data_IF_943936736960
#
_entry.id   IF_943936736960
#
_cell.length_a   1.000
_cell.length_b   1.000
_cell.length_c   1.000
_cell.angle_alpha   90.00
_cell.angle_beta   90.00
_cell.angle_gamma   90.00
#
_symmetry.space_group_name_H-M   'P 1'
#
loop_
_entity.id
_entity.type
_entity.pdbx_description
1 polymer ?
#
# COMPACT_ATOMS: atom_id res chain seq x y z
N UNK A 1 -14.00 6.06 -22.16
CA UNK A 1 -13.91 4.34 -22.59
C UNK A 1 -12.52 3.76 -21.65
N UNK A 2 -12.92 3.50 -20.49
CA UNK A 2 -12.26 2.69 -19.17
C UNK A 2 -11.92 0.95 -19.95
N UNK A 3 -10.53 0.54 -19.82
CA UNK A 3 -10.13 -0.70 -20.03
C UNK A 3 -10.58 -1.86 -18.89
N UNK A 4 -11.35 -2.45 -18.93
CA UNK A 4 -11.89 -3.11 -18.13
C UNK A 4 -10.87 -4.10 -17.52
N UNK A 5 -9.70 -4.77 -17.81
CA UNK A 5 -8.92 -5.60 -17.75
C UNK A 5 -7.76 -4.33 -16.37
N UNK A 6 -7.87 -3.32 -16.59
CA UNK A 6 -6.99 -2.47 -15.41
C UNK A 6 -7.95 -2.06 -14.18
N UNK A 7 -9.44 -1.85 -14.58
CA UNK A 7 -10.47 -1.86 -13.47
C UNK A 7 -9.77 -3.53 -12.56
N UNK A 8 -9.96 -4.73 -13.25
CA UNK A 8 -10.04 -5.51 -12.68
C UNK A 8 -8.66 -5.73 -11.82
N UNK A 9 -7.29 -5.16 -12.03
CA UNK A 9 -6.47 -5.06 -11.02
C UNK A 9 -6.78 -4.00 -10.13
N UNK A 10 -6.92 -2.99 -10.47
CA UNK A 10 -7.72 -1.93 -9.05
C UNK A 10 -8.47 -3.22 -8.12
N UNK A 11 -9.35 -3.53 -8.57
CA UNK A 11 -9.98 -4.48 -7.35
C UNK A 11 -9.13 -5.39 -6.79
N UNK A 12 -8.76 -6.13 -7.24
CA UNK A 12 -7.65 -7.01 -6.75
C UNK A 12 -6.80 -6.75 -5.89
N UNK A 13 -6.24 -5.25 -5.75
CA UNK A 13 -5.15 -4.14 -5.03
C UNK A 13 -6.43 -4.27 -3.69
N UNK A 14 -8.04 -3.64 -4.05
CA UNK A 14 -8.80 -3.28 -3.30
C UNK A 14 -8.76 -4.51 -2.49
N UNK A 15 -9.15 -5.93 -2.27
CA UNK A 15 -9.36 -6.61 -2.05
C UNK A 15 -7.99 -7.16 -1.46
N UNK A 16 -6.80 -6.83 -1.30
CA UNK A 16 -5.55 -7.27 -0.49
C UNK A 16 -5.46 -6.47 0.52
N UNK A 17 -5.80 -5.33 -0.03
CA UNK A 17 -6.02 -4.20 1.27
C UNK A 17 -6.77 -4.63 2.41
N UNK A 18 -8.37 -4.86 1.83
CA UNK A 18 -8.76 -5.11 2.46
C UNK A 18 -8.90 -6.68 3.51
N UNK A 19 -8.32 -7.59 3.16
CA UNK A 19 -7.57 -8.37 3.59
C UNK A 19 -6.80 -8.12 4.79
N UNK A 20 -5.77 -7.51 4.81
CA UNK A 20 -4.62 -6.76 5.29
C UNK A 20 -5.09 -6.63 7.00
N UNK A 21 -6.41 -6.09 6.63
CA UNK A 21 -7.41 -5.10 7.45
C UNK A 21 -7.84 -6.24 8.94
N UNK A 22 -8.01 -7.44 7.87
CA UNK A 22 -8.16 -8.52 8.93
C UNK A 22 -7.71 -9.32 9.42
N UNK A 23 -6.15 -9.10 8.95
CA UNK A 23 -5.22 -10.22 9.67
C UNK A 23 -4.56 -9.14 10.77
N UNK A 24 -4.56 -7.36 10.31
CA UNK A 24 -4.03 -7.11 11.46
C UNK A 24 -4.88 -6.92 12.99
N UNK A 25 -5.91 -7.27 12.54
CA UNK A 25 -7.59 -7.52 13.59
C UNK A 25 -6.94 -8.78 14.42
N UNK A 26 -6.67 -9.97 13.87
CA UNK A 26 -6.33 -10.96 14.42
C UNK A 26 -5.59 -10.97 16.21
N UNK A 27 -6.62 -11.58 17.01
CA UNK A 27 -5.85 -11.20 18.45
C UNK A 27 -4.56 -12.23 18.75
N UNK A 28 -3.37 -11.69 19.29
CA UNK A 28 -2.05 -12.23 19.24
C UNK A 28 -2.32 -12.80 21.02
N UNK A 29 -3.11 -12.59 21.72
CA UNK A 29 -3.13 -13.23 22.93
C UNK A 29 -2.82 -14.44 23.38
N UNK A 30 -3.24 -15.33 22.40
CA UNK A 30 -2.99 -16.86 22.64
C UNK A 30 -2.00 -17.66 21.67
N UNK A 31 -1.38 -16.64 20.63
CA UNK A 31 -0.64 -17.05 19.34
C UNK A 31 0.75 -17.40 19.98
N UNK A 32 1.20 -18.56 19.36
CA UNK A 32 2.64 -19.25 19.47
C UNK A 32 3.84 -17.89 18.78
N UNK A 33 4.79 -17.64 19.22
CA UNK A 33 6.02 -16.86 19.18
C UNK A 33 5.85 -16.86 17.30
N UNK A 34 5.88 -17.97 16.44
CA UNK A 34 6.16 -18.21 15.57
C UNK A 34 4.82 -18.04 14.39
N UNK A 35 3.51 -18.20 14.68
CA UNK A 35 2.14 -17.84 14.49
C UNK A 35 2.37 -16.19 14.63
N UNK A 36 3.17 -15.06 15.59
CA UNK A 36 3.06 -13.76 15.33
C UNK A 36 4.00 -13.27 14.44
N UNK A 37 5.08 -13.98 14.17
CA UNK A 37 5.99 -13.59 13.16
C UNK A 37 5.35 -13.80 11.34
N UNK A 38 4.77 -14.77 11.36
CA UNK A 38 4.09 -15.00 10.01
C UNK A 38 2.97 -14.02 10.06
N UNK A 39 2.60 -13.66 10.54
CA UNK A 39 1.55 -12.85 11.36
C UNK A 39 1.53 -11.32 10.58
N UNK A 40 2.92 -10.96 11.21
CA UNK A 40 3.86 -10.05 10.88
C UNK A 40 4.52 -9.62 9.21
N UNK A 41 4.47 -10.36 8.95
CA UNK A 41 5.00 -10.84 7.33
C UNK A 41 3.83 -10.74 6.77
N UNK A 42 2.65 -11.01 6.43
CA UNK A 42 1.71 -11.27 6.02
C UNK A 42 1.23 -9.97 5.85
N UNK A 43 0.82 -9.53 7.09
CA UNK A 43 0.58 -7.80 7.33
C UNK A 43 1.33 -7.03 6.29
N UNK A 44 2.13 -6.83 6.61
CA UNK A 44 3.17 -6.22 5.52
C UNK A 44 3.17 -6.84 4.23
N UNK A 45 3.21 -7.59 4.07
CA UNK A 45 2.86 -8.15 2.29
C UNK A 45 1.57 -7.92 1.78
N UNK A 46 0.91 -8.15 2.58
CA UNK A 46 -0.48 -7.84 2.06
C UNK A 46 -1.05 -6.45 1.25
N UNK A 47 -0.09 -5.44 2.21
CA UNK A 47 -0.25 -4.01 2.62
C UNK A 47 0.49 -3.34 1.64
N UNK A 48 1.61 -3.77 1.34
CA UNK A 48 2.54 -3.11 0.56
C UNK A 48 2.45 -3.76 -1.15
N UNK A 49 1.88 -5.11 -1.20
CA UNK A 49 1.25 -5.83 -2.29
C UNK A 49 -0.07 -4.85 -3.57
N UNK A 50 -1.13 -4.48 -2.14
CA UNK A 50 -2.06 -4.34 -2.05
C UNK A 50 -2.46 -2.57 -2.63
N UNK A 51 -1.34 -2.11 -2.15
CA UNK A 51 -1.08 -0.87 -2.47
C UNK A 51 -0.67 -0.46 -4.23
N UNK A 52 0.72 -1.68 -3.88
CA UNK A 52 1.43 -1.28 -5.53
C UNK A 52 0.45 -2.20 -6.69
N UNK A 53 -0.75 -2.59 -6.42
CA UNK A 53 -1.89 -2.59 -7.60
C UNK A 53 -2.78 -1.95 -7.70
N UNK A 54 -2.82 -1.23 -6.75
CA UNK A 54 -3.83 -0.13 -6.92
C UNK A 54 -3.42 1.03 -7.32
N UNK A 55 -2.11 1.33 -6.99
CA UNK A 55 -0.96 2.85 -7.19
C UNK A 55 -0.82 1.85 -8.78
N UNK A 56 -0.22 1.28 -8.63
CA UNK A 56 -0.03 0.86 -10.48
C UNK A 56 -1.15 0.71 -11.34
N UNK A 57 -2.21 0.39 -11.02
CA UNK A 57 -3.28 0.47 -11.84
C UNK A 57 -3.66 2.11 -12.04
N UNK A 58 -3.57 2.73 -11.44
CA UNK A 58 -3.63 3.71 -11.52
C UNK A 58 -3.13 4.60 -12.30
N UNK A 59 -1.39 4.56 -11.99
CA UNK A 59 -1.12 4.88 -12.90
C UNK A 59 -0.75 5.21 -14.18
N UNK A 60 -1.06 3.67 -14.38
CA UNK A 60 -0.97 3.31 -15.93
C UNK A 60 -2.63 3.45 -16.65
N UNK A 61 -3.37 3.63 -15.60
CA UNK A 61 -4.73 4.81 -16.33
C UNK A 61 -4.36 5.94 -16.73
N UNK A 62 -3.29 6.94 -16.09
CA UNK A 62 -2.92 7.92 -16.15
C UNK A 62 -1.80 8.06 -17.15
N UNK A 63 -0.99 7.23 -17.21
CA UNK A 63 -0.14 7.46 -18.22
C UNK A 63 -0.90 6.90 -19.67
N UNK A 64 -1.80 5.83 -19.86
CA UNK A 64 -2.42 5.96 -21.02
C UNK A 64 -3.00 6.94 -21.56
N UNK A 65 -3.69 8.04 -20.92
CA UNK A 65 -3.95 9.40 -21.34
C UNK A 65 -3.05 10.25 -21.87
N UNK A 66 -2.00 9.96 -21.50
CA UNK A 66 -0.85 10.86 -21.51
C UNK A 66 -0.17 10.61 -22.54
N UNK A 67 -0.22 9.45 -22.94
CA UNK A 67 0.79 8.66 -24.19
C UNK A 67 -0.14 8.87 -25.34
N UNK A 68 -1.81 8.88 -24.92
CA UNK A 68 -2.58 9.16 -26.25
C UNK A 68 -2.35 10.97 -26.40
N UNK A 69 -2.60 11.32 -25.59
CA UNK A 69 -2.87 12.77 -25.70
C UNK A 69 -0.93 13.36 -26.38
N UNK A 70 -0.24 13.27 -26.08
CA UNK A 70 1.21 13.09 -26.33
C UNK A 70 1.75 12.98 -28.01
N UNK A 71 1.17 11.37 -28.62
CA UNK A 71 1.27 11.04 -29.98
C UNK A 71 0.17 11.80 -30.62
N UNK A 72 -0.89 12.37 -29.99
CA UNK A 72 -2.07 12.65 -30.50
C UNK A 72 -1.53 14.24 -31.17
N UNK A 73 -1.13 14.56 -30.06
CA UNK A 73 -0.39 15.47 -30.81
C UNK A 73 0.92 16.38 -31.25
N UNK A 74 1.74 15.12 -31.32
CA UNK A 74 3.53 15.33 -31.84
C UNK A 74 2.54 14.41 -33.22
N UNK A 75 2.16 13.30 -33.39
CA UNK A 75 2.34 12.80 -35.13
C UNK A 75 0.83 12.34 -35.06
N UNK A 76 0.14 13.03 -34.98
CA UNK A 76 -1.70 13.43 -35.46
C UNK A 76 -2.44 12.06 -35.83
N UNK A 77 -1.93 10.85 -34.97
CA UNK A 77 -2.36 9.57 -35.44
C UNK A 77 -2.90 9.12 -33.78
N UNK A 78 -3.89 8.39 -34.27
CA UNK A 78 -4.65 7.71 -32.91
C UNK A 78 -3.98 6.24 -33.58
N UNK A 79 -3.23 6.02 -32.20
CA UNK A 79 -2.35 4.70 -31.58
C UNK A 79 -3.81 3.70 -30.65
N UNK A 80 -3.50 2.43 -31.06
CA UNK A 80 -4.75 1.53 -30.23
C UNK A 80 -3.65 0.98 -29.27
N UNK A 81 -3.58 1.77 -28.19
CA UNK A 81 -2.36 0.85 -27.15
C UNK A 81 -2.88 -0.16 -26.45
N UNK A 82 -2.07 -1.90 -26.82
CA UNK A 82 -2.82 -2.64 -26.10
C UNK A 82 -2.19 -2.75 -25.04
N UNK A 83 -3.84 -3.51 -23.95
CA UNK A 83 -4.10 -3.65 -22.09
C UNK A 83 -2.86 -4.02 -21.74
N UNK A 84 -2.42 -5.17 -22.57
CA UNK A 84 -1.13 -6.59 -22.21
C UNK A 84 0.20 -5.25 -21.62
N UNK A 85 0.49 -4.58 -22.09
CA UNK A 85 1.77 -3.55 -22.40
C UNK A 85 1.22 -3.21 -20.78
N UNK A 86 0.20 -2.34 -20.60
CA UNK A 86 -0.15 -1.81 -19.38
C UNK A 86 -0.48 -2.24 -18.30
N UNK A 87 -0.65 -4.11 -18.21
CA UNK A 87 -0.75 -4.98 -17.55
C UNK A 87 0.82 -5.12 -17.05
N UNK A 88 1.71 -5.24 -17.96
CA UNK A 88 2.76 -5.88 -18.01
C UNK A 88 3.75 -4.64 -16.61
N UNK A 89 3.44 -3.69 -17.34
CA UNK A 89 3.84 -2.87 -16.13
C UNK A 89 3.70 -2.15 -14.63
N UNK A 90 2.29 -2.59 -14.82
CA UNK A 90 1.98 -2.77 -12.99
C UNK A 90 2.46 -4.09 -12.26
N UNK A 91 2.37 -5.13 -13.08
CA UNK A 91 3.00 -6.42 -12.83
C UNK A 91 4.89 -6.26 -12.47
N UNK A 92 5.21 -5.30 -12.96
CA UNK A 92 6.85 -5.27 -12.95
C UNK A 92 6.86 -4.52 -11.67
N UNK A 93 5.81 -3.55 -11.23
CA UNK A 93 5.73 -2.47 -9.49
C UNK A 93 5.64 -3.27 -8.32
N UNK A 94 4.79 -4.41 -8.77
CA UNK A 94 4.27 -5.65 -7.51
C UNK A 94 5.66 -6.64 -7.80
N UNK A 95 6.31 -6.96 -8.98
CA UNK A 95 7.28 -8.07 -8.74
C UNK A 95 8.85 -7.29 -8.38
N UNK A 96 9.20 -5.91 -8.22
CA UNK A 96 10.18 -5.18 -7.43
C UNK A 96 9.61 -5.62 -5.77
N UNK A 97 8.49 -5.37 -5.96
CA UNK A 97 7.95 -5.71 -4.30
C UNK A 97 8.38 -6.90 -3.80
N UNK A 98 7.56 -7.69 -4.44
CA UNK A 98 8.08 -9.26 -3.80
C UNK A 98 9.86 -9.53 -4.06
N UNK A 99 10.81 -9.06 -4.75
CA UNK A 99 11.88 -9.37 -4.54
C UNK A 99 12.38 -8.75 -3.40
N UNK A 100 12.04 -7.46 -2.90
CA UNK A 100 12.26 -6.89 -2.11
C UNK A 100 11.83 -7.78 -0.74
N UNK A 101 10.60 -8.55 -0.39
CA UNK A 101 10.12 -9.09 0.55
C UNK A 101 10.77 -10.22 0.40
N UNK A 102 11.10 -11.15 -0.47
CA UNK A 102 11.68 -12.41 -0.13
C UNK A 102 13.23 -12.09 0.18
N UNK A 103 14.28 -11.05 -0.60
CA UNK A 103 14.95 -10.51 0.22
C UNK A 103 15.66 -10.75 1.86
N UNK A 104 14.54 -9.74 2.09
CA UNK A 104 13.87 -9.29 3.66
C UNK A 104 14.01 -10.71 3.98
N UNK A 105 12.70 -11.78 4.01
CA UNK A 105 12.76 -13.03 4.58
C UNK A 105 13.97 -13.98 4.50
N UNK A 106 14.71 -13.77 3.93
CA UNK A 106 15.65 -14.74 3.77
C UNK A 106 16.75 -14.43 4.47
N UNK A 107 17.35 -12.98 4.56
CA UNK A 107 18.24 -12.32 5.56
C UNK A 107 18.00 -11.86 6.81
N UNK A 108 16.70 -11.53 7.16
CA UNK A 108 16.12 -11.02 8.13
C UNK A 108 15.63 -11.78 9.39
N UNK A 109 16.04 -12.51 10.42
CA UNK A 109 15.34 -13.61 11.18
C UNK A 109 14.85 -12.36 12.26
N UNK A 110 13.23 -12.51 12.14
CA UNK A 110 12.23 -11.46 13.05
C UNK A 110 12.14 -12.45 14.09
N UNK A 111 12.54 -11.26 15.06
CA UNK A 111 12.14 -12.10 16.71
C UNK A 111 10.79 -11.13 17.30
N UNK A 112 10.06 -11.74 17.92
CA UNK A 112 8.69 -11.37 18.86
C UNK A 112 9.76 -10.78 20.08
N UNK A 113 9.31 -9.45 20.36
CA UNK A 113 9.73 -8.91 21.84
C UNK A 113 8.40 -8.04 22.36
N UNK A 114 8.35 -8.47 23.78
CA UNK A 114 7.32 -7.78 23.94
C UNK A 114 7.64 -6.52 25.09
N UNK A 115 6.42 -5.98 25.17
CA UNK A 115 6.91 -4.27 25.91
C UNK A 115 5.51 -4.48 27.26
N UNK A 116 6.10 -4.51 28.07
CA UNK A 116 4.83 -4.30 29.82
C UNK A 116 4.77 -2.53 29.14
N UNK A 117 2.94 -2.84 29.65
CA UNK A 117 2.87 -1.14 29.45
C UNK A 117 2.76 -0.99 31.11
N UNK A 118 1.94 0.36 31.70
CA UNK A 118 2.36 0.43 32.73
C UNK A 118 1.00 -0.14 33.70
N UNK A 119 1.02 -0.61 34.44
CA UNK A 119 -0.37 -1.88 34.99
C UNK A 119 -1.16 -0.45 35.96
N UNK A 120 -2.56 -1.22 35.03
CA UNK A 120 -3.90 -0.63 35.74
C UNK A 120 -4.30 -1.29 36.61
N UNK A 121 -4.50 -0.55 37.85
CA UNK A 121 -5.62 -1.44 39.05
C UNK A 121 -6.56 -1.77 38.28
N UNK A 122 -6.96 -3.51 38.47
CA UNK A 122 -8.09 -4.10 38.33
C UNK A 122 -9.42 -3.76 39.12
N UNK A 123 -10.19 -2.40 38.74
CA UNK A 123 -11.24 -1.80 39.09
C UNK A 123 -12.41 -3.37 39.40
N UNK A 124 -12.50 -4.56 39.20
CA UNK A 124 -13.41 -5.42 39.68
C UNK A 124 -13.30 -5.81 41.07
N UNK A 125 -12.18 -5.96 41.57
CA UNK A 125 -11.89 -6.26 42.97
C UNK A 125 -10.90 -5.51 43.39
N UNK A 126 -11.34 -4.72 44.28
CA UNK A 126 -10.48 -3.42 44.58
C UNK A 126 -9.81 -3.40 46.06
N UNK A 127 -10.23 -4.62 46.43
CA UNK A 127 -9.83 -5.16 47.95
C UNK A 127 -8.81 -6.03 47.87
N UNK A 128 -8.30 -6.68 46.84
CA UNK A 128 -7.12 -7.06 46.36
C UNK A 128 -6.02 -6.96 45.78
N UNK A 129 -5.78 -5.51 45.56
CA UNK A 129 -5.05 -4.69 44.59
C UNK A 129 -4.38 -5.62 43.70
N UNK A 130 -5.17 -6.54 43.16
CA UNK A 130 -4.45 -6.77 41.60
C UNK A 130 -4.20 -5.78 40.46
N UNK A 131 -2.96 -6.17 40.04
CA UNK A 131 -2.72 -5.19 38.92
C UNK A 131 -2.39 -5.83 37.54
N UNK A 132 -3.28 -5.45 37.17
CA UNK A 132 -3.18 -6.07 35.22
C UNK A 132 -2.39 -5.16 34.66
N UNK A 133 -1.15 -6.09 34.18
CA UNK A 133 -0.03 -5.34 33.45
C UNK A 133 -0.40 -5.85 31.54
N UNK A 134 -0.95 -5.06 31.01
CA UNK A 134 -0.91 -5.40 29.86
C UNK A 134 0.21 -5.23 28.89
N UNK A 135 0.59 -6.46 27.76
CA UNK A 135 1.83 -6.89 27.77
C UNK A 135 1.29 -6.60 26.18
N UNK A 136 2.17 -5.96 25.42
CA UNK A 136 2.20 -5.58 24.14
C UNK A 136 2.97 -6.43 23.24
N UNK A 137 3.19 -7.57 22.65
CA UNK A 137 3.84 -8.36 21.65
C UNK A 137 3.81 -7.71 20.14
N UNK A 138 5.36 -7.34 19.82
CA UNK A 138 5.48 -6.75 18.70
C UNK A 138 7.09 -7.89 17.86
N UNK A 139 6.85 -7.66 16.52
CA UNK A 139 7.82 -8.07 15.80
C UNK A 139 9.30 -6.60 15.84
N UNK A 140 10.02 -7.32 16.12
CA UNK A 140 11.33 -6.49 15.84
C UNK A 140 12.38 -6.96 15.33
N UNK A 141 12.99 -6.28 14.63
CA UNK A 141 14.35 -6.39 13.71
C UNK A 141 15.66 -5.68 13.77
N UNK A 142 16.73 -5.94 13.70
CA UNK A 142 17.77 -4.75 13.98
C UNK A 142 17.58 -4.18 12.76
N UNK A 143 17.53 -5.15 11.42
CA UNK A 143 17.72 -4.71 9.90
C UNK A 143 16.43 -4.26 9.17
N UNK A 144 15.44 -4.20 10.07
CA UNK A 144 14.17 -4.13 9.55
C UNK A 144 13.83 -2.39 8.83
N UNK A 145 14.48 -1.33 9.47
CA UNK A 145 14.59 -0.07 8.95
C UNK A 145 15.25 0.20 7.39
N UNK A 146 16.17 -0.88 7.05
CA UNK A 146 16.64 -0.79 5.57
C UNK A 146 15.69 -1.35 4.81
N UNK A 147 15.06 -2.09 5.07
CA UNK A 147 14.04 -2.80 3.82
C UNK A 147 12.71 -1.88 3.66
N UNK A 148 12.08 -1.59 5.34
CA UNK A 148 11.30 -0.34 5.20
C UNK A 148 11.77 0.91 4.41
N UNK A 149 12.63 1.49 4.57
CA UNK A 149 13.48 2.54 3.62
C UNK A 149 13.48 2.08 2.16
N UNK A 150 13.93 0.86 1.97
CA UNK A 150 13.95 0.48 0.44
C UNK A 150 12.56 0.41 -0.03
N UNK A 151 11.75 -0.30 0.62
CA UNK A 151 10.07 0.10 -0.01
C UNK A 151 9.57 1.28 0.00
N UNK A 152 9.86 2.20 0.79
CA UNK A 152 9.08 3.58 1.07
C UNK A 152 9.89 4.26 -0.23
N UNK A 153 11.44 4.05 -0.44
CA UNK A 153 11.82 4.68 -1.78
C UNK A 153 11.10 4.07 -3.04
N UNK A 154 11.18 3.05 -2.92
CA UNK A 154 9.83 2.43 -4.17
C UNK A 154 8.52 3.21 -3.94
N UNK A 155 8.25 2.99 -3.49
CA UNK A 155 6.65 3.62 -3.34
C UNK A 155 6.92 5.50 -3.31
N UNK A 156 7.68 5.74 -2.97
CA UNK A 156 7.58 6.94 -3.44
C UNK A 156 8.23 8.43 -4.62
N UNK A 157 9.05 6.92 -5.45
CA UNK A 157 8.92 7.45 -6.51
C UNK A 157 7.97 7.07 -7.67
N UNK A 158 7.52 5.67 -7.21
CA UNK A 158 5.65 5.96 -7.87
C UNK A 158 5.07 6.91 -8.04
N UNK A 159 5.03 7.08 -6.35
CA UNK A 159 3.91 9.04 -6.25
C UNK A 159 4.44 9.78 -7.00
N UNK A 160 5.68 10.11 -6.77
CA UNK A 160 6.06 11.48 -6.93
C UNK A 160 5.91 11.15 -8.94
N UNK A 161 6.36 10.71 -10.02
CA UNK A 161 6.09 10.31 -11.31
C UNK A 161 4.37 10.08 -11.28
N UNK A 162 3.59 9.68 -10.95
CA UNK A 162 1.73 9.80 -10.42
C UNK A 162 1.63 11.22 -10.62
N UNK A 163 2.47 12.65 -9.44
CA UNK A 163 2.16 13.38 -9.54
C UNK A 163 2.77 14.45 -10.87
N UNK A 164 3.33 13.70 -11.06
CA UNK A 164 3.96 14.59 -12.13
C UNK A 164 3.39 14.40 -13.68
N UNK A 165 2.73 12.94 -13.79
CA UNK A 165 1.92 12.53 -14.76
C UNK A 165 0.77 13.06 -14.56
N UNK A 166 0.05 13.39 -13.64
CA UNK A 166 -1.08 14.41 -13.10
C UNK A 166 -1.27 15.54 -13.47
N UNK A 167 0.10 16.52 -12.92
CA UNK A 167 0.47 17.47 -13.38
C UNK A 167 0.13 17.96 -15.24
N UNK A 168 0.82 16.99 -15.62
CA UNK A 168 1.37 17.76 -17.28
C UNK A 168 -0.58 17.15 -17.65
N UNK A 169 -1.48 16.59 -17.40
CA UNK A 169 -2.67 15.85 -17.74
C UNK A 169 -3.66 17.20 -17.65
N UNK A 170 -3.52 18.29 -16.28
CA UNK A 170 -4.25 19.15 -15.82
C UNK A 170 -4.86 20.05 -17.45
N UNK A 171 -3.91 20.24 -17.72
CA UNK A 171 -4.27 21.01 -19.22
C UNK A 171 -5.33 20.67 -20.03
N UNK A 172 -5.61 19.30 -19.85
CA UNK A 172 -5.58 18.78 -21.51
C UNK A 172 -7.05 17.94 -20.90
N UNK A 173 -7.32 17.15 -19.81
CA UNK A 173 -8.72 17.33 -19.27
C UNK A 173 -9.68 18.38 -19.04
N UNK A 174 -9.18 19.94 -19.48
CA UNK A 174 -10.20 21.16 -19.70
C UNK A 174 -10.89 21.12 -20.92
N UNK A 175 -10.39 20.20 -21.80
CA UNK A 175 -11.07 20.11 -23.26
C UNK A 175 -11.88 19.13 -23.79
N UNK A 176 -12.18 17.62 -22.56
CA UNK A 176 -13.13 16.41 -23.00
C UNK A 176 -13.82 16.79 -22.15
N UNK A 177 -13.80 17.43 -20.38
CA UNK A 177 -14.67 16.80 -19.37
C UNK A 177 -15.28 17.69 -18.92
N UNK A 178 -15.75 18.79 -19.92
CA UNK A 178 -16.53 19.98 -19.08
C UNK A 178 -18.32 19.39 -19.60
N UNK A 179 -18.80 18.35 -19.49
CA UNK A 179 -19.89 17.66 -19.47
C UNK A 179 -20.41 16.50 -18.87
N UNK A 180 -19.37 16.66 -17.70
CA UNK A 180 -20.18 16.05 -16.03
C UNK A 180 -19.55 16.44 -15.01
N UNK A 181 -20.71 17.01 -14.25
CA UNK A 181 -20.29 17.87 -12.92
C UNK A 181 -20.13 16.98 -11.84
N UNK A 182 -18.73 15.96 -12.34
CA UNK A 182 -18.80 15.30 -11.10
C UNK A 182 -16.95 15.06 -11.19
N UNK A 183 -16.45 16.05 -10.77
CA UNK A 183 -14.69 16.35 -9.99
C UNK A 183 -15.30 15.35 -8.80
N UNK A 184 -14.65 14.23 -9.22
CA UNK A 184 -14.62 13.14 -8.28
C UNK A 184 -12.70 12.50 -8.73
N UNK A 185 -12.13 13.43 -9.55
CA UNK A 185 -10.99 12.84 -10.44
C UNK A 185 -9.43 13.13 -9.55
N UNK A 186 -9.66 14.47 -8.41
CA UNK A 186 -8.09 14.98 -8.11
C UNK A 186 -8.40 14.25 -6.29
N UNK A 187 -9.50 13.55 -5.79
CA UNK A 187 -9.35 12.90 -4.30
C UNK A 187 -8.62 11.79 -4.63
N UNK A 188 -8.52 10.67 -5.63
CA UNK A 188 -7.90 9.58 -5.45
C UNK A 188 -6.90 9.30 -5.14
N UNK A 189 -5.11 10.60 -5.63
CA UNK A 189 -4.47 10.30 -4.82
C UNK A 189 -4.00 11.20 -3.60
N UNK A 190 -4.43 11.76 -2.96
CA UNK A 190 -4.38 12.33 -1.56
C UNK A 190 -4.96 11.00 -0.65
N UNK A 191 -5.86 10.46 -0.68
CA UNK A 191 -6.57 9.35 -0.17
C UNK A 191 -5.49 7.98 0.12
N UNK A 192 -4.79 7.35 -0.67
CA UNK A 192 -3.56 5.86 -0.23
C UNK A 192 -2.57 6.95 0.02
N UNK A 193 -1.72 8.09 -0.33
CA UNK A 193 -0.88 8.78 0.50
C UNK A 193 -1.29 9.02 2.05
N UNK A 194 -2.98 9.12 2.29
CA UNK A 194 -3.07 9.05 3.60
C UNK A 194 -3.05 7.70 4.22
N UNK A 195 -3.20 6.72 3.55
CA UNK A 195 -3.38 5.63 4.10
C UNK A 195 -1.91 4.86 3.98
N UNK A 196 -0.89 4.75 3.46
CA UNK A 196 0.14 4.93 3.47
C UNK A 196 0.93 5.52 5.10
N UNK A 197 0.62 6.93 5.02
CA UNK A 197 0.84 7.75 6.28
C UNK A 197 0.32 7.09 7.49
N UNK A 198 -0.99 6.25 7.26
CA UNK A 198 -1.56 5.99 8.23
C UNK A 198 -1.14 4.49 8.99
N UNK A 199 -0.95 3.70 7.80
CA UNK A 199 0.02 2.55 7.77
C UNK A 199 1.50 2.62 8.05
N UNK A 200 1.66 3.41 8.60
CA UNK A 200 2.96 3.72 8.65
C UNK A 200 3.13 4.23 10.40
N UNK A 201 2.18 4.79 10.69
CA UNK A 201 1.59 4.80 11.99
C UNK A 201 1.36 3.47 12.76
N UNK A 202 1.11 2.59 12.20
CA UNK A 202 0.25 1.38 12.88
C UNK A 202 1.37 0.50 12.82
N UNK A 203 2.62 0.50 11.73
CA UNK A 203 3.27 -0.07 11.69
C UNK A 203 4.71 0.64 12.34
N UNK A 204 4.97 1.31 12.76
CA UNK A 204 6.11 1.96 13.65
C UNK A 204 5.89 1.48 14.56
N UNK A 205 7.40 0.43 15.44
CA UNK A 205 6.87 0.39 16.85
C UNK A 205 7.51 2.07 17.50
N UNK A 206 6.63 2.30 18.34
CA UNK A 206 6.73 3.54 19.67
C UNK A 206 7.64 2.77 20.51
#
# INVERSE_FOLDING_TARGET
>A
MSSPSLGNLTVVGCLLLYASVFVTGWDKTKLSDTAIVVKCHLERILNSLGLSFTFGSIFMKTYRIHAIFSRAVKKFKRIHLPDWKLICGVLTVVLVDCIIFAVWIVMDTTTVNSRFLEPRLDTTEPEKEIFDVPVIRYCSSENAQYFTIALYGVKGVLLTFGIFLAWETRNIAVSQLNDSKNAELSTPLFSPAYFLFRSILIGLPN
#
